data_IF_534286316518
#
_entry.id   IF_534286316518
#
_cell.length_a   1.000
_cell.length_b   1.000
_cell.length_c   1.000
_cell.angle_alpha   90.00
_cell.angle_beta   90.00
_cell.angle_gamma   90.00
#
_symmetry.space_group_name_H-M   'P 1'
#
loop_
_entity.id
_entity.type
_entity.pdbx_description
1 polymer ?
#
# COMPACT_ATOMS: atom_id res chain seq x y z
N UNK A 1 11.52 -21.65 2.60
CA UNK A 1 11.27 -20.63 1.85
C UNK A 1 10.51 -20.90 0.70
N UNK A 2 8.69 -19.90 0.65
CA UNK A 2 8.20 -20.55 -0.23
C UNK A 2 8.48 -19.94 -1.36
N UNK A 3 8.49 -20.04 -2.48
CA UNK A 3 8.31 -19.69 -4.36
C UNK A 3 7.80 -18.49 -4.44
N UNK A 4 7.94 -17.66 -4.98
CA UNK A 4 7.30 -16.11 -5.35
C UNK A 4 6.16 -17.03 -6.36
N UNK A 5 6.24 -18.36 -6.85
CA UNK A 5 5.55 -18.95 -8.36
C UNK A 5 4.43 -19.56 -7.12
N UNK A 6 4.65 -20.06 -5.83
CA UNK A 6 3.75 -20.73 -5.31
C UNK A 6 2.63 -19.22 -4.05
N UNK A 7 3.45 -18.24 -4.03
CA UNK A 7 2.44 -17.04 -3.91
C UNK A 7 1.72 -16.09 -4.78
N UNK A 8 2.24 -16.51 -5.55
CA UNK A 8 1.44 -16.03 -7.14
C UNK A 8 0.26 -16.97 -7.36
N UNK A 9 0.21 -18.44 -7.19
CA UNK A 9 -0.65 -18.93 -7.49
C UNK A 9 -1.85 -18.85 -6.14
N UNK A 10 -1.21 -19.08 -5.07
CA UNK A 10 -2.35 -18.66 -4.16
C UNK A 10 -2.90 -17.24 -4.03
N UNK A 11 -2.59 -16.34 -4.78
CA UNK A 11 -3.33 -15.15 -5.05
C UNK A 11 -4.01 -15.27 -5.76
N UNK A 12 -4.43 -15.84 -6.90
CA UNK A 12 -4.82 -16.41 -7.95
C UNK A 12 -6.11 -16.90 -7.97
N UNK A 13 -5.80 -17.89 -7.38
CA UNK A 13 -6.95 -18.98 -6.73
C UNK A 13 -7.91 -17.93 -5.41
N UNK A 14 -7.17 -17.45 -4.88
CA UNK A 14 -7.88 -16.57 -3.77
C UNK A 14 -8.81 -15.46 -4.48
N UNK A 15 -8.43 -14.62 -5.61
CA UNK A 15 -9.12 -13.81 -6.45
C UNK A 15 -10.46 -14.03 -6.83
N UNK A 16 -9.89 -15.74 -7.64
CA UNK A 16 -10.83 -16.17 -8.70
C UNK A 16 -12.05 -16.47 -7.89
N UNK A 17 -11.86 -17.14 -6.49
CA UNK A 17 -12.58 -17.32 -5.69
C UNK A 17 -13.65 -16.04 -5.39
N UNK A 18 -13.60 -15.10 -4.85
CA UNK A 18 -13.57 -14.02 -4.73
C UNK A 18 -14.40 -13.70 -5.86
N UNK A 19 -13.83 -13.28 -6.94
CA UNK A 19 -15.18 -13.09 -8.65
C UNK A 19 -16.16 -13.90 -8.65
N UNK A 20 -15.97 -15.12 -8.32
CA UNK A 20 -17.39 -16.28 -8.25
C UNK A 20 -18.13 -15.97 -7.88
N UNK A 21 -17.90 -15.25 -6.75
CA UNK A 21 -18.78 -15.35 -5.24
C UNK A 21 -19.34 -13.98 -5.37
N UNK A 22 -18.85 -12.42 -5.58
CA UNK A 22 -18.91 -11.55 -5.46
C UNK A 22 -19.45 -10.68 -6.95
N UNK A 23 -18.98 -11.31 -7.89
CA UNK A 23 -18.90 -10.79 -9.44
C UNK A 23 -18.21 -10.13 -9.76
N UNK A 24 -16.94 -9.21 -8.00
CA UNK A 24 -16.56 -7.85 -8.85
C UNK A 24 -14.57 -8.65 -9.01
N UNK A 25 -14.09 -7.92 -10.05
CA UNK A 25 -12.97 -8.38 -10.96
C UNK A 25 -11.98 -7.66 -9.65
N UNK A 26 -11.45 -7.85 -8.99
CA UNK A 26 -10.42 -6.99 -8.34
C UNK A 26 -8.66 -6.88 -9.44
N UNK A 27 -9.02 -5.60 -9.66
CA UNK A 27 -7.60 -5.26 -10.17
C UNK A 27 -6.86 -4.81 -9.62
N UNK A 28 -5.53 -4.92 -9.46
CA UNK A 28 -4.06 -4.75 -9.02
C UNK A 28 -3.94 -3.03 -9.16
N UNK A 29 -4.22 -2.82 -10.61
CA UNK A 29 -4.09 -1.54 -11.18
C UNK A 29 -4.26 -0.16 -10.37
N UNK A 30 -3.25 0.75 -9.70
CA UNK A 30 -3.01 1.04 -8.40
C UNK A 30 -3.65 2.71 -8.42
N UNK A 31 -5.29 2.47 -8.77
CA UNK A 31 -6.23 3.59 -8.48
C UNK A 31 -7.64 3.41 -8.06
N UNK A 32 -7.59 1.52 -8.29
CA UNK A 32 -9.44 1.15 -7.37
C UNK A 32 -8.83 0.05 -6.47
N UNK A 33 -9.06 -0.05 -5.40
CA UNK A 33 -8.90 -1.04 -4.66
C UNK A 33 -10.27 -0.80 -4.43
N UNK A 34 -10.96 -2.28 -4.85
CA UNK A 34 -12.36 -2.49 -5.62
C UNK A 34 -13.10 -2.37 -3.61
N UNK A 35 -13.89 -1.26 -3.63
CA UNK A 35 -14.87 -0.92 -2.46
C UNK A 35 -14.52 0.23 -1.36
N UNK A 36 -13.47 0.69 -1.87
CA UNK A 36 -12.92 1.32 -0.61
C UNK A 36 -13.68 2.97 -1.07
N UNK A 37 -14.25 3.43 0.03
CA UNK A 37 -15.20 4.54 -0.06
C UNK A 37 -14.29 6.08 0.28
N UNK A 38 -13.93 6.47 -1.18
CA UNK A 38 -13.14 7.62 -1.45
C UNK A 38 -14.13 9.12 -0.30
N UNK A 39 -14.87 9.34 -0.67
CA UNK A 39 -15.96 10.03 0.28
C UNK A 39 -15.10 11.04 1.50
N UNK A 40 -14.70 10.33 2.24
CA UNK A 40 -13.85 10.51 3.43
C UNK A 40 -12.25 10.88 3.64
N UNK A 41 -11.75 10.47 2.11
CA UNK A 41 -10.76 10.81 1.95
C UNK A 41 -9.77 12.11 1.78
N UNK A 42 -9.14 12.81 2.43
CA UNK A 42 -8.48 14.03 2.18
C UNK A 42 -7.44 14.01 1.13
N UNK A 43 -7.10 14.73 0.59
CA UNK A 43 -6.11 14.70 -0.19
C UNK A 43 -5.19 15.57 0.33
N UNK A 44 -3.83 15.09 0.60
CA UNK A 44 -2.75 15.75 1.47
C UNK A 44 -2.25 16.93 0.57
N UNK A 45 -2.29 16.50 -0.65
CA UNK A 45 -2.11 17.77 -2.17
C UNK A 45 -3.03 19.78 -1.80
N UNK A 46 -4.52 18.96 -2.14
CA UNK A 46 -5.06 20.27 -2.13
C UNK A 46 -6.39 20.15 -1.07
N UNK A 47 -5.35 19.53 0.27
CA UNK A 47 -6.83 19.54 1.33
C UNK A 47 -7.92 19.27 0.73
N UNK A 48 -8.49 19.33 -0.35
CA UNK A 48 -10.12 18.61 -0.35
C UNK A 48 -10.50 17.03 -0.37
N UNK A 49 -11.59 16.94 -0.14
CA UNK A 49 -11.86 15.35 0.04
C UNK A 49 -12.19 14.71 -1.62
N UNK A 50 -12.46 13.04 -1.19
CA UNK A 50 -13.09 12.60 -2.33
C UNK A 50 -11.88 11.73 -3.62
N UNK A 51 -10.24 12.05 -3.18
CA UNK A 51 -9.61 11.56 -3.56
C UNK A 51 -8.42 11.72 -3.01
N UNK A 52 -7.17 10.79 -3.57
CA UNK A 52 -5.75 10.64 -3.50
C UNK A 52 -4.78 11.63 -3.84
N UNK A 53 -3.80 11.96 -2.96
CA UNK A 53 -2.96 12.95 -3.50
C UNK A 53 -2.21 12.17 -4.66
N UNK A 54 -2.14 11.36 -5.32
CA UNK A 54 -2.29 10.71 -6.46
C UNK A 54 -2.89 11.15 -7.90
N UNK A 55 -4.07 10.96 -7.41
CA UNK A 55 -5.04 11.33 -8.02
C UNK A 55 -5.43 13.48 -8.27
N UNK A 56 -4.77 13.86 -7.90
CA UNK A 56 -4.83 15.51 -7.57
C UNK A 56 -4.35 16.05 -9.11
N UNK A 57 -5.13 16.87 -9.64
CA UNK A 57 -4.82 17.74 -10.92
C UNK A 57 -4.16 18.93 -10.52
N UNK A 58 -4.07 19.35 -9.25
CA UNK A 58 -3.75 20.42 -8.91
C UNK A 58 -2.08 20.61 -9.01
N UNK A 59 -1.71 21.81 -8.95
CA UNK A 59 0.21 21.80 -9.13
C UNK A 59 0.49 21.32 -7.74
N UNK A 60 1.38 20.59 -7.58
CA UNK A 60 1.83 20.11 -6.39
C UNK A 60 2.48 21.43 -4.92
N UNK A 61 1.49 21.52 -3.77
CA UNK A 61 1.64 22.21 -3.47
C UNK A 61 3.10 22.14 -2.65
N UNK A 62 3.86 23.95 -2.50
CA UNK A 62 5.05 24.45 -1.90
C UNK A 62 4.94 23.30 -0.43
N UNK A 63 4.37 22.69 -0.11
CA UNK A 63 4.08 22.26 1.63
C UNK A 63 5.25 21.12 1.15
N UNK A 64 6.83 22.04 1.01
CA UNK A 64 7.76 20.36 1.06
C UNK A 64 8.18 20.16 2.67
N UNK A 65 7.64 20.68 3.67
CA UNK A 65 8.10 20.24 4.74
C UNK A 65 8.08 19.40 5.59
N UNK A 66 7.02 18.28 4.54
CA UNK A 66 6.32 17.46 5.42
C UNK A 66 7.16 15.91 4.92
N UNK A 67 7.79 15.82 3.58
CA UNK A 67 7.88 14.85 2.73
C UNK A 67 9.07 13.76 3.16
N UNK A 68 10.49 14.84 4.31
CA UNK A 68 11.52 14.36 3.98
C UNK A 68 11.52 13.57 5.36
N UNK A 69 10.85 13.26 6.19
CA UNK A 69 10.76 12.88 7.43
C UNK A 69 10.92 11.14 6.70
N UNK A 70 9.85 11.01 5.58
CA UNK A 70 9.83 9.71 5.65
C UNK A 70 10.97 9.21 4.69
N UNK A 71 11.88 9.87 3.90
CA UNK A 71 12.86 9.35 2.93
C UNK A 71 14.59 9.13 4.38
N UNK A 72 14.39 9.52 5.19
CA UNK A 72 15.23 9.91 6.44
C UNK A 72 14.55 8.38 7.19
N UNK A 73 14.84 7.23 6.53
CA UNK A 73 14.51 6.55 7.30
C UNK A 73 15.59 6.03 8.33
N UNK A 74 15.06 6.15 9.67
CA UNK A 74 15.74 5.44 11.18
C UNK A 74 16.28 4.22 10.29
N UNK A 75 17.90 4.55 10.25
CA UNK A 75 19.07 3.24 11.28
C UNK A 75 18.64 3.02 11.84
N UNK A 76 17.19 1.98 11.90
CA UNK A 76 17.38 0.97 13.07
C UNK A 76 18.28 0.11 12.96
N UNK A 77 19.24 0.57 13.49
CA UNK A 77 20.41 -0.36 13.43
C UNK A 77 20.27 -2.04 13.79
N UNK A 78 19.68 -2.48 13.33
CA UNK A 78 20.26 -4.16 13.49
C UNK A 78 20.69 -4.25 14.75
N UNK A 79 20.69 -4.33 16.04
CA UNK A 79 21.12 -4.63 16.80
C UNK A 79 20.58 -6.32 16.72
N UNK A 80 21.66 -7.45 16.19
CA UNK A 80 21.51 -8.73 16.30
C UNK A 80 21.10 -9.11 17.40
N UNK A 81 20.13 -9.98 18.13
CA UNK A 81 20.18 -10.76 19.27
C UNK A 81 21.27 -11.97 19.19
N UNK A 82 22.86 -11.11 19.35
CA UNK A 82 23.75 -12.39 19.20
C UNK A 82 23.48 -12.86 20.63
N UNK A 83 22.77 -13.90 20.76
CA UNK A 83 23.33 -15.12 21.48
C UNK A 83 21.81 -16.13 22.00
N UNK A 84 21.68 -16.96 21.28
CA UNK A 84 20.64 -18.36 21.62
C UNK A 84 20.89 -19.29 21.04
N UNK A 85 22.26 -20.05 20.92
CA UNK A 85 23.06 -21.54 20.34
C UNK A 85 24.12 -21.59 21.57
N UNK A 86 23.06 -21.78 23.05
CA UNK A 86 24.21 -22.94 23.93
C UNK A 86 23.36 -23.87 24.38
N UNK A 87 24.26 -24.94 24.37
CA UNK A 87 23.71 -25.71 25.23
C UNK A 87 22.71 -27.05 24.36
#
# INVERSE_FOLDING_TARGET
EMDIKWNMALLSMSAGRLWKKTGKKISIQGTDVAGFDKSKVKCFNCHKIGHFARECRAPKSQDRGRRDNYRQGSKVEEQAPKALMAI
#
